data_IF_718958397866
#
_entry.id   IF_718958397866
#
_cell.length_a   1.000
_cell.length_b   1.000
_cell.length_c   1.000
_cell.angle_alpha   90.00
_cell.angle_beta   90.00
_cell.angle_gamma   90.00
#
_symmetry.space_group_name_H-M   'P 1'
#
loop_
_entity.id
_entity.type
_entity.pdbx_description
1 polymer ?
#
# COMPACT_ATOMS: atom_id res chain seq x y z
N UNK A 1 3.36 -16.56 -21.57
CA UNK A 1 3.95 -15.44 -20.56
C UNK A 1 6.02 -14.52 -20.91
N UNK A 2 5.57 -13.99 -21.91
CA UNK A 2 6.90 -13.74 -22.22
C UNK A 2 6.35 -12.03 -22.72
N UNK A 3 5.44 -11.22 -22.29
CA UNK A 3 5.35 -10.22 -22.61
C UNK A 3 6.08 -9.06 -20.79
N UNK A 4 5.44 -9.76 -19.94
CA UNK A 4 6.05 -8.83 -18.77
C UNK A 4 7.90 -9.61 -18.27
N UNK A 5 8.58 -9.95 -19.33
CA UNK A 5 10.49 -10.50 -19.29
C UNK A 5 10.53 -9.26 -19.98
N UNK A 6 9.37 -8.73 -21.23
CA UNK A 6 10.70 -7.70 -22.27
C UNK A 6 10.06 -6.65 -21.59
N UNK A 7 8.96 -6.29 -20.84
CA UNK A 7 8.59 -5.19 -20.49
C UNK A 7 9.76 -5.02 -19.39
N UNK A 8 10.56 -5.60 -18.47
CA UNK A 8 11.10 -5.69 -17.51
C UNK A 8 12.34 -5.24 -17.84
N UNK A 9 12.63 -6.24 -18.92
CA UNK A 9 14.25 -5.58 -19.68
C UNK A 9 14.24 -4.00 -20.04
N UNK A 10 12.85 -3.81 -21.03
CA UNK A 10 13.10 -2.75 -21.28
C UNK A 10 13.20 -1.06 -20.35
N UNK A 11 12.42 -1.95 -19.24
CA UNK A 11 12.49 -0.47 -17.90
C UNK A 11 14.11 -0.59 -17.03
N UNK A 12 14.55 -2.06 -17.21
CA UNK A 12 16.15 -2.13 -16.35
C UNK A 12 17.01 -1.07 -17.56
N UNK A 13 16.68 -1.42 -18.74
CA UNK A 13 17.56 -0.12 -20.04
C UNK A 13 17.20 1.00 -19.78
N UNK A 14 16.44 1.32 -19.82
CA UNK A 14 15.90 2.60 -19.49
C UNK A 14 16.58 3.43 -18.14
N UNK A 15 15.92 2.89 -16.77
CA UNK A 15 16.80 3.01 -15.92
C UNK A 15 18.31 3.00 -15.90
N UNK A 16 18.72 1.90 -16.03
CA UNK A 16 20.61 2.06 -16.36
C UNK A 16 21.09 3.34 -16.98
N UNK A 17 20.20 3.79 -18.22
CA UNK A 17 20.62 5.10 -18.65
C UNK A 17 20.27 6.44 -17.93
N UNK A 18 19.83 6.21 -16.68
CA UNK A 18 19.75 7.52 -16.10
C UNK A 18 21.19 7.96 -15.60
N UNK A 19 21.25 9.11 -15.55
CA UNK A 19 22.40 9.50 -14.95
C UNK A 19 22.51 9.48 -13.31
N UNK A 20 23.84 8.90 -12.14
CA UNK A 20 23.96 8.42 -11.05
C UNK A 20 23.48 9.05 -10.06
N UNK A 21 23.56 10.82 -10.95
CA UNK A 21 22.90 11.55 -9.53
C UNK A 21 20.84 11.60 -9.35
N UNK A 22 20.51 10.80 -10.51
CA UNK A 22 19.24 10.83 -10.34
C UNK A 22 18.90 9.38 -9.37
N UNK A 23 19.47 8.42 -9.82
CA UNK A 23 19.62 7.28 -9.04
C UNK A 23 19.75 7.44 -7.22
N UNK A 24 20.76 8.52 -7.15
CA UNK A 24 20.82 9.09 -5.71
C UNK A 24 19.60 10.06 -5.47
N UNK A 25 19.33 10.64 -6.23
CA UNK A 25 17.74 11.37 -6.15
C UNK A 25 16.58 10.48 -5.50
N UNK A 26 16.70 9.49 -6.02
CA UNK A 26 15.27 8.44 -6.30
C UNK A 26 15.86 7.96 -4.78
N UNK A 27 16.92 7.32 -4.51
CA UNK A 27 17.50 6.82 -3.24
C UNK A 27 16.67 7.60 -1.92
N UNK A 28 17.44 8.93 -2.11
CA UNK A 28 16.83 9.76 -0.69
C UNK A 28 15.59 10.60 -0.52
N UNK A 29 14.37 10.51 -2.15
CA UNK A 29 13.20 9.94 -2.16
C UNK A 29 12.76 9.10 -1.32
N UNK A 30 13.29 7.92 -1.66
CA UNK A 30 12.56 6.25 -1.17
C UNK A 30 12.86 6.35 0.59
N UNK A 31 14.05 6.88 0.95
CA UNK A 31 14.23 6.37 2.42
C UNK A 31 13.48 8.34 3.14
N UNK A 32 13.17 9.02 2.62
CA UNK A 32 12.18 9.83 3.43
C UNK A 32 10.56 9.34 3.05
N UNK A 33 10.74 8.62 1.81
CA UNK A 33 9.04 8.12 1.80
C UNK A 33 8.89 6.79 2.94
N UNK A 34 9.71 6.03 3.03
CA UNK A 34 9.70 5.34 4.30
C UNK A 34 8.96 5.93 5.36
N UNK A 35 9.58 7.42 5.97
CA UNK A 35 9.33 7.79 7.07
C UNK A 35 7.62 8.08 7.08
N UNK A 36 7.12 8.22 5.49
CA UNK A 36 5.89 8.49 5.20
C UNK A 36 4.94 7.20 5.13
N UNK A 37 4.80 6.10 5.07
CA UNK A 37 4.46 5.00 4.35
C UNK A 37 3.12 5.23 4.76
N UNK A 38 2.51 5.35 6.12
CA UNK A 38 1.26 5.78 6.75
C UNK A 38 0.43 6.37 5.55
N UNK A 39 0.95 7.66 5.13
CA UNK A 39 0.39 8.60 4.25
C UNK A 39 0.79 8.02 2.68
N UNK A 40 1.23 6.93 2.63
CA UNK A 40 1.34 6.39 0.91
C UNK A 40 0.73 5.54 0.50
N UNK A 41 -0.35 4.99 1.48
CA UNK A 41 -1.21 3.75 1.75
C UNK A 41 -2.67 4.76 1.88
N UNK A 42 -3.53 4.51 0.57
CA UNK A 42 -4.88 4.94 0.96
C UNK A 42 -5.52 5.08 1.95
N UNK A 43 -6.38 5.56 2.01
CA UNK A 43 -7.26 5.43 3.43
C UNK A 43 -8.07 4.41 3.51
N UNK A 44 -8.59 3.82 2.70
CA UNK A 44 -9.34 2.83 2.17
C UNK A 44 -8.30 0.95 2.93
N UNK A 45 -6.81 1.44 1.37
CA UNK A 45 -5.93 0.11 1.73
C UNK A 45 -5.45 -0.16 3.62
N UNK A 46 -5.41 1.23 4.10
CA UNK A 46 -5.02 1.16 5.48
C UNK A 46 -5.85 0.33 5.86
N UNK A 47 -7.18 0.57 6.32
CA UNK A 47 -8.05 0.17 6.89
C UNK A 47 -8.34 -1.14 6.93
N UNK A 48 -8.34 -1.49 5.39
CA UNK A 48 -7.88 -3.02 5.25
C UNK A 48 -6.74 -3.94 5.96
N UNK A 49 -5.73 -3.28 5.81
CA UNK A 49 -4.50 -4.26 6.34
C UNK A 49 -4.59 -4.09 8.00
N UNK A 50 -4.93 -2.53 8.56
CA UNK A 50 -5.52 -2.71 9.92
C UNK A 50 -6.15 -4.21 10.45
N UNK A 51 -6.81 -4.14 9.88
CA UNK A 51 -8.18 -5.25 9.61
C UNK A 51 -7.96 -6.70 9.53
N UNK A 52 -6.81 -6.70 8.67
CA UNK A 52 -6.02 -8.10 8.15
C UNK A 52 -4.89 -8.58 9.67
N UNK A 53 -4.45 -7.29 10.33
CA UNK A 53 -3.17 -7.61 10.60
C UNK A 53 -3.97 -7.90 12.42
N UNK A 54 -5.40 -7.41 12.12
CA UNK A 54 -5.84 -7.65 13.62
C UNK A 54 -7.52 -8.06 13.56
N UNK A 55 -8.05 -9.31 12.92
CA UNK A 55 -8.83 -9.18 12.81
C UNK A 55 -10.05 -9.07 13.91
N UNK A 56 -9.39 -9.05 15.30
CA UNK A 56 -9.95 -8.78 16.56
C UNK A 56 -10.69 -7.68 16.76
N UNK A 57 -10.04 -6.32 15.70
CA UNK A 57 -9.88 -5.08 16.23
C UNK A 57 -11.38 -4.68 16.36
N UNK A 58 -12.15 -3.50 17.19
CA UNK A 58 -13.42 -3.29 16.61
C UNK A 58 -13.34 -2.37 15.67
N UNK A 59 -14.54 -2.00 15.56
CA UNK A 59 -14.70 -0.82 14.64
C UNK A 59 -14.39 0.73 15.60
N UNK A 60 -15.02 0.39 17.07
CA UNK A 60 -14.66 1.81 17.56
C UNK A 60 -13.06 1.75 18.03
N UNK A 61 -12.00 0.76 18.18
CA UNK A 61 -10.83 1.15 17.95
C UNK A 61 -9.76 1.61 16.52
N UNK A 62 -10.67 0.67 15.85
CA UNK A 62 -10.24 1.04 14.24
C UNK A 62 -10.53 2.55 14.10
N UNK A 63 -11.34 2.73 14.24
CA UNK A 63 -11.88 4.43 14.02
C UNK A 63 -11.18 5.38 15.20
N UNK A 64 -10.77 5.22 15.85
CA UNK A 64 -9.61 5.60 17.02
C UNK A 64 -8.64 5.99 16.79
N UNK A 65 -8.22 4.72 15.94
CA UNK A 65 -6.72 4.95 15.29
C UNK A 65 -6.58 5.47 13.80
N UNK A 66 -7.68 6.05 13.36
CA UNK A 66 -7.26 6.12 12.19
C UNK A 66 -8.28 7.40 11.56
N UNK A 67 -9.39 7.60 12.75
CA UNK A 67 -10.30 8.57 12.41
C UNK A 67 -11.46 8.74 11.08
N UNK A 68 -11.67 7.51 10.47
CA UNK A 68 -12.18 7.30 9.77
C UNK A 68 -13.54 6.83 9.80
N UNK A 69 -14.77 7.25 9.29
CA UNK A 69 -15.79 7.37 9.55
C UNK A 69 -16.77 5.77 9.92
N UNK A 70 -17.39 5.62 10.47
CA UNK A 70 -18.50 4.57 10.36
C UNK A 70 -18.44 3.80 9.53
N UNK A 71 -19.33 4.38 8.31
CA UNK A 71 -19.64 3.88 6.91
C UNK A 71 -17.91 3.21 6.32
N UNK A 72 -16.85 4.17 6.26
CA UNK A 72 -15.77 3.26 6.04
C UNK A 72 -15.30 2.46 6.52
N UNK A 73 -15.37 2.43 8.22
CA UNK A 73 -14.94 0.86 8.58
C UNK A 73 -15.87 0.16 8.52
N UNK A 74 -16.99 0.04 8.04
CA UNK A 74 -17.76 -1.09 8.41
C UNK A 74 -17.32 -1.79 6.63
N UNK A 75 -17.10 -0.89 5.62
CA UNK A 75 -17.13 -1.07 4.13
C UNK A 75 -15.61 -1.90 4.37
N UNK A 76 -14.51 -1.30 5.12
CA UNK A 76 -13.71 -1.86 5.14
C UNK A 76 -13.40 -3.64 5.23
N UNK A 77 -14.51 -3.25 6.82
CA UNK A 77 -14.28 -5.41 7.36
C UNK A 77 -15.15 -5.73 6.67
N UNK A 78 -16.11 -5.13 5.98
CA UNK A 78 -17.33 -5.86 4.72
C UNK A 78 -16.47 -6.51 3.79
N UNK A 79 -15.70 -5.76 2.71
CA UNK A 79 -14.72 -5.89 2.01
C UNK A 79 -13.26 -7.09 2.52
N UNK A 80 -12.88 -7.15 3.71
CA UNK A 80 -12.35 -8.16 4.20
C UNK A 80 -12.82 -9.70 4.58
N UNK A 81 -13.64 -9.44 5.12
CA UNK A 81 -14.62 -10.68 5.51
C UNK A 81 -15.03 -11.54 4.42
N UNK A 82 -15.41 -10.95 2.83
CA UNK A 82 -16.19 -11.38 1.86
C UNK A 82 -14.63 -11.78 1.11
N UNK A 83 -13.32 -11.47 1.42
CA UNK A 83 -12.47 -12.00 0.22
C UNK A 83 -11.67 -12.95 0.99
N UNK A 84 -11.76 -13.07 2.30
CA UNK A 84 -11.22 -14.52 3.21
C UNK A 84 -12.47 -15.33 3.37
N UNK A 85 -13.68 -15.50 2.89
CA UNK A 85 -15.14 -16.19 2.37
C UNK A 85 -14.45 -16.96 1.27
N UNK A 86 -13.93 -16.50 0.30
CA UNK A 86 -13.81 -16.95 -0.93
C UNK A 86 -12.31 -17.42 -1.15
N UNK A 87 -11.62 -17.75 -0.06
CA UNK A 87 -10.11 -18.33 -0.09
C UNK A 87 -10.40 -19.70 0.72
#
# INVERSE_FOLDING_TARGET
MSGDAINIQTLCSELSQQPDSVLFIIKKLNLALQLHQDKLESPADRLKRLLTENPNITLSELMEMTHCSVAEARRARFEVDEFESLG
#
